data_IF_373464510706
#
_entry.id   IF_373464510706
#
_cell.length_a   1.000
_cell.length_b   1.000
_cell.length_c   1.000
_cell.angle_alpha   90.00
_cell.angle_beta   90.00
_cell.angle_gamma   90.00
#
_symmetry.space_group_name_H-M   'P 1'
#
loop_
_entity.id
_entity.type
_entity.pdbx_description
1 polymer ?
#
# COMPACT_ATOMS: atom_id res chain seq x y z
N UNK A 1 6.36 -4.26 -18.85
CA UNK A 1 5.78 -4.06 -17.70
C UNK A 1 7.04 -4.22 -16.68
N UNK A 2 7.14 -3.86 -15.10
CA UNK A 2 8.16 -4.05 -14.54
C UNK A 2 7.61 -5.42 -13.32
N UNK A 3 8.36 -6.69 -12.99
CA UNK A 3 7.73 -7.23 -11.99
C UNK A 3 7.61 -6.61 -10.85
N UNK A 4 6.34 -7.05 -10.35
CA UNK A 4 5.74 -6.52 -9.18
C UNK A 4 5.17 -7.75 -7.98
N UNK A 5 5.16 -7.43 -6.90
CA UNK A 5 4.38 -8.79 -6.30
C UNK A 5 4.15 -7.82 -4.86
N UNK A 6 2.59 -7.47 -4.71
CA UNK A 6 2.07 -6.93 -3.64
C UNK A 6 1.86 -8.04 -2.48
N UNK A 7 1.79 -8.01 -1.06
CA UNK A 7 1.64 -8.94 0.06
C UNK A 7 0.20 -7.97 0.61
N UNK A 8 -0.47 -8.58 1.35
CA UNK A 8 -1.06 -8.03 2.54
C UNK A 8 -1.10 -9.20 3.39
N UNK A 9 -1.14 -8.16 4.85
CA UNK A 9 -1.26 -9.41 6.22
C UNK A 9 -2.35 -8.48 6.87
N UNK A 10 -2.80 -9.48 7.85
CA UNK A 10 -3.85 -8.67 8.52
C UNK A 10 -2.89 -8.09 9.56
N UNK A 11 -3.31 -7.10 10.05
CA UNK A 11 -2.87 -5.92 11.25
C UNK A 11 -3.44 -6.61 12.18
N UNK A 12 -2.90 -7.15 12.79
CA UNK A 12 -3.12 -7.83 14.22
C UNK A 12 -3.18 -6.65 15.24
N UNK A 13 -3.06 -5.39 15.31
CA UNK A 13 -3.03 -4.66 15.83
C UNK A 13 -3.97 -3.61 15.69
N UNK A 14 -4.37 -3.74 14.79
CA UNK A 14 -5.62 -2.91 14.19
C UNK A 14 -6.74 -2.96 15.61
N UNK A 15 -7.23 -1.44 15.59
CA UNK A 15 -8.31 -0.94 16.64
C UNK A 15 -7.58 -0.73 18.25
N UNK A 16 -6.05 -1.02 18.42
CA UNK A 16 -5.73 -0.95 19.42
C UNK A 16 -5.11 -0.03 19.35
N UNK A 17 -4.95 0.69 21.34
CA UNK A 17 -4.18 1.79 21.87
C UNK A 17 -2.50 1.56 21.39
N UNK A 18 -2.00 3.14 21.16
CA UNK A 18 -0.42 2.84 21.46
C UNK A 18 -0.32 4.12 22.17
N UNK A 19 -1.43 5.00 22.83
CA UNK A 19 -0.71 5.93 23.85
C UNK A 19 -2.52 6.68 24.01
N UNK A 20 -2.31 7.35 24.90
CA UNK A 20 -3.77 8.13 24.99
C UNK A 20 -4.49 8.34 24.16
N UNK A 21 -5.95 8.00 23.70
CA UNK A 21 -6.49 8.40 22.35
C UNK A 21 -6.33 8.36 21.13
N UNK A 22 -4.64 7.29 20.90
CA UNK A 22 -4.40 6.99 19.94
C UNK A 22 -4.48 5.62 19.57
N UNK A 23 -5.10 5.50 18.20
CA UNK A 23 -5.46 3.87 17.71
C UNK A 23 -4.67 3.48 16.58
N UNK A 24 -4.26 2.53 16.10
CA UNK A 24 -4.18 1.95 15.22
C UNK A 24 -5.04 1.74 14.16
N UNK A 25 -4.97 2.16 13.09
CA UNK A 25 -6.48 2.37 12.45
C UNK A 25 -5.81 1.29 10.90
N UNK A 26 -4.76 1.21 10.20
CA UNK A 26 -4.13 0.59 9.32
C UNK A 26 -5.31 -1.11 9.38
N UNK A 27 -5.95 -1.00 8.19
CA UNK A 27 -6.50 -2.27 7.95
C UNK A 27 -5.73 -3.81 7.74
N UNK A 28 -5.09 -3.80 7.00
CA UNK A 28 -3.74 -4.48 6.53
C UNK A 28 -2.41 -3.69 6.46
N UNK A 29 -1.94 -4.57 6.56
CA UNK A 29 0.03 -4.03 5.98
C UNK A 29 0.38 -4.74 5.49
N UNK A 30 1.15 -4.36 4.82
CA UNK A 30 1.87 -5.17 3.52
C UNK A 30 3.17 -4.74 3.00
N UNK A 31 3.72 -5.29 1.73
CA UNK A 31 4.88 -5.27 0.84
C UNK A 31 5.11 -5.13 0.36
N UNK A 32 5.48 -4.57 -0.85
CA UNK A 32 5.34 -4.17 -2.44
C UNK A 32 7.03 -4.83 -2.56
N UNK A 33 7.31 -5.35 -3.43
CA UNK A 33 8.59 -6.11 -4.12
C UNK A 33 8.83 -6.28 -5.27
N UNK A 34 9.52 -5.35 -5.65
CA UNK A 34 10.18 -5.15 -7.41
C UNK A 34 10.89 -6.47 -7.73
N UNK A 35 11.36 -6.88 -8.99
CA UNK A 35 12.85 -7.86 -8.77
C UNK A 35 14.33 -7.25 -9.59
N UNK A 36 13.82 -6.78 -10.50
CA UNK A 36 14.32 -5.65 -11.26
C UNK A 36 14.55 -4.48 -11.29
N UNK A 37 15.32 -3.26 -11.31
CA UNK A 37 16.17 -3.72 -9.99
C UNK A 37 15.53 -3.96 -8.50
N UNK A 38 16.19 -4.72 -7.75
CA UNK A 38 15.45 -5.05 -6.49
C UNK A 38 15.24 -4.13 -5.48
N UNK A 39 13.80 -3.51 -5.36
CA UNK A 39 13.24 -2.13 -4.80
C UNK A 39 12.00 -2.83 -3.69
N UNK A 40 11.82 -2.62 -2.05
CA UNK A 40 11.14 -2.72 -1.26
C UNK A 40 10.19 -1.85 -0.60
N UNK A 41 9.12 -1.76 -0.80
CA UNK A 41 8.33 -0.72 -0.27
C UNK A 41 7.35 -1.60 0.71
N UNK A 42 6.75 -0.36 1.78
CA UNK A 42 5.94 -1.28 2.69
C UNK A 42 4.58 0.15 2.28
N UNK A 43 3.22 -1.17 2.71
CA UNK A 43 2.17 -0.31 3.06
C UNK A 43 1.48 -0.25 4.05
N UNK A 44 1.01 0.29 4.41
CA UNK A 44 -0.25 0.23 5.21
C UNK A 44 -1.27 1.12 4.75
N UNK A 45 -2.64 -0.02 4.93
CA UNK A 45 -3.84 0.27 4.14
C UNK A 45 -5.01 1.13 5.29
N UNK A 46 -5.40 2.22 4.89
CA UNK A 46 -6.46 2.64 6.06
C UNK A 46 -7.54 3.30 4.87
N UNK A 47 -8.88 3.37 6.10
CA UNK A 47 -10.04 3.86 5.18
C UNK A 47 -9.55 5.67 4.28
N UNK A 48 -10.26 6.03 3.57
CA UNK A 48 -9.98 7.57 2.81
C UNK A 48 -9.64 8.41 3.61
N UNK A 49 -10.35 9.24 4.76
CA UNK A 49 -10.08 9.73 5.70
C UNK A 49 -9.05 9.60 6.34
N UNK A 50 -8.51 8.38 7.17
CA UNK A 50 -7.49 8.38 7.98
C UNK A 50 -6.36 8.16 6.71
N UNK A 51 -6.12 7.85 6.02
CA UNK A 51 -5.34 7.68 4.69
C UNK A 51 -4.89 9.54 4.47
N UNK A 52 -5.53 10.28 3.93
CA UNK A 52 -5.71 11.77 3.54
C UNK A 52 -5.14 12.75 5.12
N UNK A 53 -5.87 12.34 6.05
CA UNK A 53 -5.10 13.05 6.99
C UNK A 53 -3.72 13.11 7.38
N UNK A 54 -3.13 12.26 6.77
CA UNK A 54 -2.03 11.82 6.84
C UNK A 54 -0.72 12.38 5.62
N UNK A 55 -1.58 12.85 5.27
CA UNK A 55 -0.81 13.54 3.53
C UNK A 55 -0.22 14.83 4.09
N UNK A 56 1.38 15.03 3.96
CA UNK A 56 2.03 15.86 4.54
C UNK A 56 2.84 16.90 2.93
N UNK A 57 2.78 16.23 1.87
CA UNK A 57 3.90 17.14 0.76
C UNK A 57 2.79 17.41 -0.40
N UNK A 58 3.03 18.26 -0.98
CA UNK A 58 2.37 18.96 -1.96
C UNK A 58 1.73 18.14 -3.32
N UNK A 59 2.94 16.85 -3.34
CA UNK A 59 2.51 15.66 -4.27
C UNK A 59 1.07 15.03 -3.10
N UNK A 60 1.17 14.29 -2.35
CA UNK A 60 0.39 13.70 -1.65
C UNK A 60 -1.15 14.68 -1.28
N UNK A 61 -1.24 15.86 -1.66
CA UNK A 61 -2.09 16.58 -1.43
C UNK A 61 -2.88 16.49 -3.03
N UNK A 62 -2.04 17.08 -3.58
CA UNK A 62 -2.44 16.57 -5.07
C UNK A 62 -2.85 14.94 -5.64
N UNK A 63 -2.31 14.14 -4.84
CA UNK A 63 -2.90 12.54 -5.21
C UNK A 63 -4.42 12.59 -4.66
N UNK A 64 -4.50 13.31 -2.98
CA UNK A 64 -6.05 13.15 -2.49
C UNK A 64 -7.20 13.66 -3.68
N UNK A 65 -6.49 15.06 -4.26
CA UNK A 65 -7.36 16.03 -4.54
C UNK A 65 -7.71 15.08 -6.03
N UNK A 66 -6.62 14.17 -6.49
CA UNK A 66 -7.08 13.84 -8.07
C UNK A 66 -7.80 12.68 -7.68
N UNK A 67 -8.15 11.68 -5.99
CA UNK A 67 -8.43 10.53 -5.93
C UNK A 67 -10.26 11.25 -5.30
N UNK A 68 -10.22 12.11 -5.04
CA UNK A 68 -11.29 12.73 -4.39
C UNK A 68 -12.16 13.45 -5.77
N UNK A 69 -11.41 14.01 -7.01
CA UNK A 69 -11.97 14.39 -8.22
C UNK A 69 -12.68 13.25 -9.16
N UNK A 70 -12.04 11.75 -9.40
CA UNK A 70 -12.35 10.86 -10.41
C UNK A 70 -13.37 10.07 -9.26
N UNK A 71 -14.29 10.47 -8.02
CA UNK A 71 -14.78 9.51 -7.45
C UNK A 71 -14.55 8.40 -6.84
N UNK A 72 -13.31 8.11 -6.66
CA UNK A 72 -12.81 6.68 -5.88
C UNK A 72 -12.63 6.82 -4.44
N UNK A 73 -12.46 8.35 -4.19
CA UNK A 73 -12.69 8.57 -2.65
C UNK A 73 -13.84 8.09 -2.13
N UNK A 74 -14.96 8.07 -2.70
CA UNK A 74 -16.52 8.45 -2.10
C UNK A 74 -16.94 7.28 -2.47
N UNK A 75 -16.42 6.02 -2.97
CA UNK A 75 -16.22 4.77 -3.69
C UNK A 75 -16.44 3.93 -1.50
N UNK A 76 -17.49 2.75 -1.27
CA UNK A 76 -17.30 2.28 0.09
C UNK A 76 -16.30 1.14 0.21
N UNK A 77 -15.65 0.48 1.36
CA UNK A 77 -14.84 -0.09 1.21
C UNK A 77 -13.06 -0.20 0.13
N UNK A 78 -13.41 1.03 -0.12
CA UNK A 78 -11.62 0.91 -0.76
C UNK A 78 -11.14 1.67 0.38
N UNK A 79 -9.48 0.96 -0.01
CA UNK A 79 -8.47 0.78 1.08
C UNK A 79 -7.15 1.79 0.60
N UNK A 80 -6.41 2.81 1.06
CA UNK A 80 -5.47 3.35 0.93
C UNK A 80 -4.01 3.54 1.41
N UNK A 81 -3.04 3.57 1.18
CA UNK A 81 -1.98 3.58 1.43
C UNK A 81 -0.85 4.31 0.87
N UNK A 82 0.26 5.28 1.92
CA UNK A 82 1.34 5.74 1.54
C UNK A 82 2.24 4.67 0.91
N UNK A 83 3.43 5.25 0.56
CA UNK A 83 4.55 4.52 -0.04
C UNK A 83 5.89 4.77 1.15
N UNK A 84 6.14 3.56 1.75
CA UNK A 84 7.29 3.95 2.41
C UNK A 84 8.31 3.04 1.59
N UNK A 85 9.56 3.24 1.03
CA UNK A 85 10.81 2.95 0.88
C UNK A 85 11.47 2.34 2.09
N UNK A 86 11.94 1.39 1.96
CA UNK A 86 12.46 0.09 2.58
C UNK A 86 13.84 -0.73 2.34
N UNK A 87 14.92 0.02 2.55
CA UNK A 87 15.89 -0.40 2.38
C UNK A 87 16.52 -2.04 3.64
N UNK A 88 16.40 -3.10 3.07
CA UNK A 88 17.10 -4.28 3.91
C UNK A 88 17.69 -4.22 4.22
N UNK A 89 18.89 -4.11 3.96
CA UNK A 89 20.68 -3.78 4.31
C UNK A 89 20.83 -2.87 5.18
N UNK A 90 20.31 -1.86 4.91
CA UNK A 90 20.06 -0.71 6.41
C UNK A 90 19.22 -0.98 7.01
N UNK A 91 18.26 -0.99 6.93
CA UNK A 91 17.03 -1.30 7.82
C UNK A 91 16.00 0.34 7.72
N UNK A 92 17.07 0.84 7.32
CA UNK A 92 16.09 2.29 6.52
C UNK A 92 14.60 2.50 6.33
N UNK A 93 13.63 3.46 6.49
CA UNK A 93 12.44 3.60 6.02
C UNK A 93 12.26 5.15 5.69
N UNK A 94 12.61 5.45 4.61
CA UNK A 94 12.27 6.85 4.03
C UNK A 94 10.71 6.92 3.14
N UNK A 95 9.96 8.32 3.14
CA UNK A 95 8.96 8.41 2.71
C UNK A 95 8.87 8.29 1.17
N UNK A 96 8.36 7.53 0.61
CA UNK A 96 8.24 7.79 -1.15
C UNK A 96 7.48 8.20 -1.95
N UNK A 97 7.11 8.81 -3.03
CA UNK A 97 6.11 9.89 -3.34
C UNK A 97 4.67 8.73 -4.15
N UNK A 98 3.77 8.46 -4.34
CA UNK A 98 3.03 7.95 -4.77
C UNK A 98 2.92 7.18 -3.68
N UNK A 99 1.66 5.86 -4.30
CA UNK A 99 0.26 5.71 -3.20
C UNK A 99 0.02 4.18 -3.93
N UNK A 100 -1.09 3.71 -2.83
CA UNK A 100 -1.53 2.79 -3.41
C UNK A 100 -3.34 2.33 -3.01
N UNK A 101 -4.21 1.82 -3.81
CA UNK A 101 -5.48 1.58 -3.43
C UNK A 101 -5.99 0.57 -4.21
N UNK A 102 -6.18 -0.03 -2.56
CA UNK A 102 -6.97 -1.26 -2.75
C UNK A 102 -8.89 -1.78 -2.97
N UNK A 103 -9.31 -2.16 -3.43
CA UNK A 103 -10.51 -2.17 -4.00
C UNK A 103 -10.62 -3.93 -3.33
N UNK A 104 -11.37 -4.54 -1.92
CA UNK A 104 -11.75 -5.61 -1.42
C UNK A 104 -12.98 -6.31 -2.15
N UNK A 105 -13.53 -5.76 -2.60
CA UNK A 105 -15.10 -5.76 -3.27
C UNK A 105 -14.43 -6.15 -4.78
N UNK A 106 -14.00 -5.47 -5.57
CA UNK A 106 -13.60 -6.09 -7.10
C UNK A 106 -12.43 -6.62 -7.25
N UNK A 107 -11.81 -6.87 -5.91
CA UNK A 107 -9.70 -7.45 -6.13
C UNK A 107 -9.30 -6.53 -7.00
N UNK A 108 -9.13 -6.00 -6.89
CA UNK A 108 -8.25 -4.84 -7.81
C UNK A 108 -7.26 -4.31 -6.34
N UNK A 109 -6.37 -3.98 -7.24
CA UNK A 109 -5.21 -3.08 -6.22
C UNK A 109 -4.74 -2.31 -7.32
N UNK A 110 -4.63 -1.11 -7.41
CA UNK A 110 -3.68 0.18 -8.60
C UNK A 110 -2.81 0.69 -6.96
N UNK A 111 -1.27 0.93 -7.84
CA UNK A 111 -0.42 1.34 -7.05
C UNK A 111 0.41 2.22 -8.13
N UNK A 112 0.79 3.07 -7.76
CA UNK A 112 1.86 4.27 -8.46
C UNK A 112 3.01 4.43 -7.63
N UNK A 113 4.21 4.31 -7.70
CA UNK A 113 5.41 4.88 -7.24
C UNK A 113 5.78 5.84 -8.44
N UNK A 114 6.44 7.15 -7.38
CA UNK A 114 7.03 8.37 -7.57
C UNK A 114 8.06 8.36 -7.25
N UNK A 115 9.45 7.12 -7.20
CA UNK A 115 10.81 7.89 -6.22
C UNK A 115 11.93 7.55 -7.02
N UNK A 116 12.50 9.23 -7.60
CA UNK A 116 13.36 9.28 -8.85
C UNK A 116 14.65 8.61 -7.83
N UNK A 117 14.84 9.02 -6.77
CA UNK A 117 15.78 8.81 -6.45
C UNK A 117 16.46 7.23 -5.99
N UNK A 118 15.16 6.09 -6.15
CA UNK A 118 15.18 4.89 -6.47
C UNK A 118 15.40 4.18 -7.55
N UNK A 119 15.02 5.51 -8.77
CA UNK A 119 14.80 5.18 -10.08
C UNK A 119 13.71 4.39 -10.37
N UNK A 120 12.60 4.39 -9.56
CA UNK A 120 11.28 3.37 -9.79
C UNK A 120 10.32 4.82 -10.04
N UNK A 121 9.43 4.91 -11.17
CA UNK A 121 8.72 5.75 -11.48
C UNK A 121 7.84 4.68 -12.12
N UNK A 122 6.75 3.84 -11.99
CA UNK A 122 5.98 3.16 -12.60
C UNK A 122 4.93 3.24 -11.69
N UNK A 123 3.42 2.49 -12.46
CA UNK A 123 1.99 2.33 -11.97
C UNK A 123 1.59 0.99 -12.70
N UNK A 124 1.04 0.16 -11.44
CA UNK A 124 0.52 -0.75 -12.06
C UNK A 124 -1.31 -1.13 -11.67
N UNK A 125 -1.73 -1.85 -12.50
CA UNK A 125 -3.19 -2.10 -11.88
C UNK A 125 -3.45 -4.14 -12.13
N UNK A 126 -3.33 -4.85 -10.61
CA UNK A 126 -2.88 -5.69 -10.61
C UNK A 126 -4.53 -6.73 -9.80
N UNK A 127 -4.56 -7.63 -10.29
CA UNK A 127 -5.70 -8.50 -9.65
C UNK A 127 -5.33 -9.18 -8.53
N UNK A 128 -5.95 -8.99 -7.73
CA UNK A 128 -5.96 -9.64 -6.35
C UNK A 128 -6.51 -11.11 -6.04
N UNK A 129 -5.55 -12.17 -5.27
CA UNK A 129 -6.01 -13.08 -5.06
C UNK A 129 -5.78 -13.46 -3.65
N UNK A 130 -7.07 -13.71 -2.58
CA UNK A 130 -6.74 -13.91 -1.50
C UNK A 130 -6.72 -15.37 -1.52
N UNK A 131 -5.77 -15.87 0.19
CA UNK A 131 -5.03 -16.21 0.42
C UNK A 131 -5.99 -17.24 0.75
N UNK A 132 -6.12 -18.46 1.17
CA UNK A 132 -6.43 -19.61 1.93
C UNK A 132 -6.27 -20.25 2.91
N UNK A 133 -4.56 -19.16 3.28
CA UNK A 133 -3.98 -19.79 4.77
C UNK A 133 -4.45 -18.67 5.27
N UNK A 134 -4.54 -18.39 6.13
CA UNK A 134 -4.81 -17.10 7.22
C UNK A 134 -3.69 -17.62 8.49
N UNK A 135 -2.90 -16.52 8.90
CA UNK A 135 -1.57 -16.76 10.03
C UNK A 135 -0.90 -15.85 10.39
N UNK A 136 -0.16 -15.92 11.52
CA UNK A 136 1.01 -15.22 11.19
C UNK A 136 2.37 -15.01 10.40
N UNK A 137 2.27 -13.91 9.45
CA UNK A 137 3.25 -14.02 8.48
C UNK A 137 2.78 -14.56 7.49
N UNK A 138 1.40 -15.02 7.50
CA UNK A 138 1.26 -15.10 5.91
C UNK A 138 0.56 -14.39 5.35
N UNK A 139 0.45 -14.11 3.56
CA UNK A 139 -0.16 -13.39 3.22
C UNK A 139 -1.76 -13.37 3.70
N UNK A 140 -2.87 -12.58 3.70
CA UNK A 140 -4.10 -12.85 3.50
C UNK A 140 -4.32 -12.16 1.83
N UNK A 141 -3.73 -11.60 1.43
CA UNK A 141 -4.13 -11.82 -0.20
C UNK A 141 -2.65 -11.34 -0.74
N UNK A 142 -2.71 -11.87 -2.15
CA UNK A 142 -1.79 -11.45 -3.37
C UNK A 142 -1.85 -10.61 -4.20
N UNK A 143 -1.42 -9.73 -4.73
CA UNK A 143 -1.53 -9.15 -6.43
C UNK A 143 0.10 -9.06 -7.21
N UNK A 144 0.39 -9.84 -8.33
CA UNK A 144 1.40 -9.99 -8.85
C UNK A 144 1.00 -10.32 -10.37
N UNK A 145 2.26 -9.51 -10.93
CA UNK A 145 2.08 -9.64 -12.10
C UNK A 145 3.40 -10.83 -12.75
N UNK A 146 3.76 -11.49 -11.91
CA UNK A 146 4.78 -12.57 -11.97
C UNK A 146 4.26 -14.49 -11.23
N UNK A 147 4.88 -15.13 -11.38
CA UNK A 147 4.59 -16.00 -10.48
C UNK A 147 5.51 -16.14 -9.59
N UNK A 148 4.82 -16.31 -8.25
CA UNK A 148 5.39 -16.46 -6.98
C UNK A 148 5.76 -17.57 -6.69
N UNK A 149 7.12 -18.63 -7.26
CA UNK A 149 7.70 -19.62 -6.75
C UNK A 149 7.78 -19.41 -5.34
#
# INVERSE_FOLDING_TARGET
MREIAVRGFINEKFNTTFGKGLFRRAVFNGSVELHNPNQKYLVDYFSYLEWEAQAKSDKQIEATSQLTNSGIAQEDDMLFSWLVHYDPLTKSKERADGYSVYSPSTRELFIKIDDPSNQTIDEWTLNVHNCKSTGANKPVFIAANVDLT
#
